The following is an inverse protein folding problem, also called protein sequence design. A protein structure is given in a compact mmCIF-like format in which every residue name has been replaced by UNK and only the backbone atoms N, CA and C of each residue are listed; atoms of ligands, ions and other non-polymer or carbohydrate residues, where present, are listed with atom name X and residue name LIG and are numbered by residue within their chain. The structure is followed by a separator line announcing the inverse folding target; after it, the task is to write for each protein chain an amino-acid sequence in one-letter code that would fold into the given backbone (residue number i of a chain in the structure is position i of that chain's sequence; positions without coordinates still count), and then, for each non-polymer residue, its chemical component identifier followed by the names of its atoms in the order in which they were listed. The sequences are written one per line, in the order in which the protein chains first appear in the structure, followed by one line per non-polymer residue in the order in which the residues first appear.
data_IF_586595293142
#
_entry.id   IF_586595293142
#
_cell.length_a   1.000
_cell.length_b   1.000
_cell.length_c   1.000
_cell.angle_alpha   90.00
_cell.angle_beta   90.00
_cell.angle_gamma   90.00
#
_symmetry.space_group_name_H-M   'P 1'
#
loop_
_entity.id
_entity.type
_entity.pdbx_description
1 polymer ?
#
# COMPACT_ATOMS: atom_id res chain seq x y z
N UNK A 1 -1.27 -15.64 4.00
CA UNK A 1 -0.81 -14.03 3.40
C UNK A 1 -2.03 -12.89 3.66
N UNK A 2 -1.95 -12.30 4.38
CA UNK A 2 -2.72 -11.23 4.78
C UNK A 2 -2.92 -10.42 3.25
N UNK A 3 -4.16 -10.08 2.78
CA UNK A 3 -4.34 -9.52 1.58
C UNK A 3 -5.28 -8.11 2.09
N UNK A 4 -4.63 -6.56 1.71
CA UNK A 4 -5.96 -5.94 2.23
C UNK A 4 -6.30 -4.56 1.01
N UNK A 5 -7.62 -4.51 1.05
CA UNK A 5 -8.02 -3.65 0.14
C UNK A 5 -8.74 -2.32 1.13
N UNK A 6 -8.04 -1.41 0.64
CA UNK A 6 -8.72 0.28 1.09
C UNK A 6 -9.20 0.80 0.09
N UNK A 7 -10.53 1.17 -0.31
CA UNK A 7 -11.34 2.10 -0.38
C UNK A 7 -10.64 3.87 -0.34
N UNK A 8 -10.07 4.63 -1.00
CA UNK A 8 -9.86 5.86 -0.82
C UNK A 8 -11.01 6.97 -0.71
N UNK A 9 -11.75 6.16 -1.36
CA UNK A 9 -12.88 7.55 -2.10
C UNK A 9 -13.82 7.82 -0.95
N UNK A 10 -13.95 7.10 0.16
CA UNK A 10 -14.74 7.42 1.46
C UNK A 10 -13.88 8.05 2.90
N UNK A 11 -12.67 7.68 2.78
CA UNK A 11 -11.62 8.08 4.10
C UNK A 11 -10.93 9.49 4.08
N UNK A 12 -11.18 9.80 5.34
CA UNK A 12 -11.26 11.13 5.70
C UNK A 12 -9.59 11.65 5.57
N UNK A 13 -8.93 11.01 5.15
CA UNK A 13 -6.94 10.45 4.83
C UNK A 13 -6.90 10.53 3.51
N UNK A 14 -8.08 10.33 2.40
CA UNK A 14 -8.26 10.58 1.04
C UNK A 14 -6.98 11.25 0.24
N UNK A 15 -7.39 12.55 0.83
CA UNK A 15 -5.57 13.47 -0.05
C UNK A 15 -4.30 13.10 0.75
N UNK A 16 -3.88 12.25 1.92
CA UNK A 16 -2.71 12.10 2.22
C UNK A 16 -2.70 10.73 1.84
N UNK A 17 -3.77 9.39 1.70
CA UNK A 17 -3.35 8.31 0.96
C UNK A 17 -2.57 8.52 -0.32
N UNK A 18 -3.52 9.63 -1.54
CA UNK A 18 -2.89 10.25 -2.47
C UNK A 18 -1.78 9.97 -3.01
N UNK A 19 -1.01 11.14 -1.95
CA UNK A 19 0.30 11.48 -2.07
C UNK A 19 1.21 10.98 -1.66
N UNK A 20 0.73 9.95 -1.08
CA UNK A 20 1.40 8.60 -0.45
C UNK A 20 1.52 7.81 -1.42
N UNK A 21 0.47 7.07 -2.37
CA UNK A 21 0.99 6.77 -3.25
C UNK A 21 1.29 6.87 -4.78
N UNK A 22 0.70 8.24 -4.70
CA UNK A 22 1.59 9.11 -5.78
C UNK A 22 3.28 9.14 -5.75
N UNK A 23 3.93 9.50 -4.34
CA UNK A 23 4.79 9.53 -3.92
C UNK A 23 5.54 7.79 -4.01
N UNK A 24 4.88 6.67 -3.66
CA UNK A 24 5.48 5.24 -4.14
C UNK A 24 5.97 5.22 -5.89
N UNK A 25 4.77 5.73 -6.19
CA UNK A 25 4.81 5.72 -8.15
C UNK A 25 5.98 5.87 -8.32
N UNK A 26 6.15 7.39 -7.90
CA UNK A 26 7.11 8.28 -8.60
C UNK A 26 9.15 8.04 -7.52
N UNK A 27 8.54 6.97 -6.68
CA UNK A 27 9.83 7.07 -5.98
C UNK A 27 11.20 5.61 -6.72
N UNK A 28 10.07 4.74 -7.88
CA UNK A 28 10.19 3.98 -8.80
C UNK A 28 10.67 2.83 -7.71
N UNK A 29 10.71 2.42 -6.86
CA UNK A 29 10.82 1.80 -5.56
C UNK A 29 11.37 0.70 -6.17
N UNK A 30 12.98 0.09 -6.01
CA UNK A 30 13.18 -0.70 -7.78
C UNK A 30 12.10 -2.07 -7.89
N UNK A 31 11.88 -2.19 -8.50
CA UNK A 31 12.20 -3.08 -9.28
C UNK A 31 12.89 -4.91 -8.85
N UNK A 32 13.59 -4.56 -7.57
CA UNK A 32 14.38 -5.17 -7.02
C UNK A 32 14.04 -6.48 -6.15
N UNK A 33 14.12 -7.40 -7.54
CA UNK A 33 13.32 -8.68 -7.19
C UNK A 33 13.27 -9.42 -6.05
N UNK A 34 12.38 -10.10 -5.60
CA UNK A 34 11.80 -10.49 -4.07
C UNK A 34 12.75 -11.36 -3.72
N UNK A 35 13.55 -10.69 -2.67
CA UNK A 35 14.67 -11.59 -2.00
C UNK A 35 14.04 -12.88 -1.31
N UNK A 36 14.68 -13.79 -1.02
CA UNK A 36 14.02 -14.55 -0.85
C UNK A 36 14.69 -14.43 1.38
N UNK A 37 15.31 -13.92 1.59
CA UNK A 37 15.33 -13.32 2.58
C UNK A 37 14.63 -12.07 3.51
N UNK A 38 14.04 -11.58 2.03
CA UNK A 38 13.50 -10.30 2.80
C UNK A 38 12.32 -10.59 3.06
N UNK A 39 11.29 -9.95 3.53
CA UNK A 39 9.50 -9.50 4.17
C UNK A 39 9.46 -8.85 2.67
N UNK A 40 8.60 -9.03 1.67
CA UNK A 40 8.21 -8.08 0.68
C UNK A 40 6.38 -7.94 0.91
N UNK A 41 6.04 -6.92 0.71
CA UNK A 41 4.65 -6.51 0.76
C UNK A 41 4.47 -6.25 -1.02
N UNK A 42 3.54 -6.69 -1.27
CA UNK A 42 2.80 -6.71 -2.46
C UNK A 42 1.79 -5.49 -2.59
N UNK A 43 1.73 -4.36 -3.21
CA UNK A 43 0.69 -3.51 -3.04
C UNK A 43 0.17 -3.21 -4.38
N UNK A 44 -0.95 -3.32 -4.49
CA UNK A 44 -1.59 -2.83 -5.77
C UNK A 44 -2.15 -1.88 -5.93
N UNK A 45 -1.83 -0.62 -6.42
CA UNK A 45 -2.91 1.05 -6.40
C UNK A 45 -2.85 1.31 -7.44
N UNK A 46 -4.79 1.34 -7.55
CA UNK A 46 -5.34 1.79 -9.02
C UNK A 46 -5.88 3.29 -8.48
N UNK A 47 -6.01 3.55 -9.67
CA UNK A 47 -6.38 4.94 -9.70
C UNK A 47 -8.14 5.28 -9.56
N UNK A 48 -8.37 4.50 -10.53
CA UNK A 48 -9.89 4.21 -10.32
C UNK A 48 -10.34 2.55 -10.84
N UNK A 49 -11.87 2.16 -10.37
CA UNK A 49 -12.27 0.82 -10.28
C UNK A 49 -11.67 0.44 -11.97
N UNK A 50 -11.64 0.67 -12.99
CA UNK A 50 -11.58 0.21 -14.53
C UNK A 50 -9.95 0.26 -14.95
N UNK A 51 -8.82 0.63 -13.97
CA UNK A 51 -7.71 1.27 -14.43
C UNK A 51 -7.22 0.06 -14.20
N UNK A 52 -6.04 0.13 -14.61
CA UNK A 52 -4.86 -1.53 -14.77
C UNK A 52 -3.96 -1.47 -13.20
N UNK A 53 -4.18 -2.08 -12.00
CA UNK A 53 -3.65 -1.60 -10.43
C UNK A 53 -1.82 -1.37 -11.10
N UNK A 54 -1.43 -0.51 -10.61
CA UNK A 54 0.17 -0.68 -10.59
C UNK A 54 0.51 -1.21 -9.34
N UNK A 55 1.75 -2.24 -9.59
CA UNK A 55 1.69 -3.19 -8.77
C UNK A 55 3.53 -2.77 -8.39
N UNK A 56 3.35 -2.62 -7.00
CA UNK A 56 4.62 -2.20 -6.57
C UNK A 56 5.20 -2.88 -5.45
N UNK A 57 6.25 -3.69 -5.37
CA UNK A 57 6.79 -4.26 -4.71
C UNK A 57 7.63 -3.98 -3.15
N UNK A 58 7.25 -3.44 -2.25
CA UNK A 58 8.05 -3.03 -1.09
C UNK A 58 8.48 -3.66 -0.13
N UNK A 59 10.19 -3.75 0.52
CA UNK A 59 10.78 -4.49 1.12
C UNK A 59 10.31 -3.61 2.41
N UNK A 60 10.35 -4.57 3.75
CA UNK A 60 9.52 -3.88 5.16
C UNK A 60 11.00 -2.79 5.10
N UNK A 61 12.19 -3.03 4.81
CA UNK A 61 13.62 -2.37 5.24
C UNK A 61 13.83 -1.19 4.25
N UNK A 62 12.43 -1.23 2.94
CA UNK A 62 12.44 0.67 2.58
C UNK A 62 11.43 0.98 2.72
N UNK A 63 10.67 0.65 3.66
CA UNK A 63 9.28 1.56 4.02
C UNK A 63 9.72 2.70 4.88
N UNK A 64 9.40 4.08 4.42
CA UNK A 64 9.29 4.90 4.66
C UNK A 64 8.05 4.97 5.45
N UNK A 65 8.14 6.11 6.84
CA UNK A 65 7.29 6.00 7.81
C UNK A 65 5.53 6.21 6.95
N UNK A 66 5.80 7.05 5.70
CA UNK A 66 4.54 7.11 5.16
C UNK A 66 3.64 5.63 4.14
N UNK A 67 4.61 5.18 4.35
CA UNK A 67 4.61 3.57 3.54
C UNK A 67 4.21 2.67 4.65
N UNK A 68 5.18 2.04 5.54
CA UNK A 68 4.07 1.81 6.87
C UNK A 68 3.15 2.17 7.23
N UNK A 69 2.75 3.34 7.58
CA UNK A 69 1.58 3.93 7.94
C UNK A 69 0.19 3.95 6.82
N UNK A 70 0.33 3.55 5.44
CA UNK A 70 -0.47 3.44 4.08
C UNK A 70 -1.01 1.68 4.60
N UNK A 71 0.26 0.89 4.52
CA UNK A 71 0.18 -0.38 4.81
C UNK A 71 -0.54 -1.16 6.00
N UNK A 72 -0.53 -0.81 7.65
CA UNK A 72 -1.02 -0.80 8.81
C UNK A 72 -2.60 -0.34 8.52
N UNK A 73 -2.69 0.79 7.42
CA UNK A 73 -4.10 1.10 7.12
C UNK A 73 -5.38 0.10 6.40
N UNK A 74 -4.38 -0.45 5.26
CA UNK A 74 -5.15 -1.37 4.01
C UNK A 74 -4.73 -2.77 4.76
N UNK A 75 -4.18 -3.12 5.85
CA UNK A 75 -3.91 -4.23 6.76
C UNK A 75 -5.45 -4.74 7.85
N UNK A 76 -5.24 -3.01 8.84
CA UNK A 76 -6.89 -2.60 9.63
C UNK A 76 -8.00 -3.00 8.60
N UNK A 77 -7.89 -2.52 7.40
CA UNK A 77 -9.26 -2.42 6.51
C UNK A 77 -9.91 -3.93 6.20
N UNK A 78 -9.27 -4.94 6.46
CA UNK A 78 -9.28 -6.59 6.23
C UNK A 78 -9.77 -7.02 7.44
N UNK A 79 -9.98 -6.42 8.55
CA UNK A 79 -10.10 -7.12 10.06
C UNK A 79 -12.29 -6.51 9.87
N UNK A 80 -12.74 -7.44 8.99
CA UNK A 80 -14.52 -6.95 9.55
C UNK A 80 -14.57 -7.43 10.92
N UNK A 81 -14.16 -5.92 12.20
CA UNK A 81 -14.70 -5.42 13.43
C UNK A 81 -13.30 -5.79 14.32
N UNK A 82 -12.97 -4.76 14.11
CA UNK A 82 -12.12 -4.07 16.00
C UNK A 82 -11.42 -3.25 15.60
N UNK A 83 -12.53 -1.39 16.53
CA UNK A 83 -13.16 -2.38 17.80
C UNK A 83 -12.35 -1.79 18.79
N UNK A 84 -12.25 -0.72 19.00
CA UNK A 84 -11.90 -0.04 20.04
C UNK A 84 -12.28 1.97 19.82
#
# INVERSE_FOLDING_TARGET
MARGELDTSADPDAERLERVARGLDQARLGSGRPQPDRYVYQLQVRDSDDAEPTELTLAEQDLDQETAWLLDRVLQSQEPGGGA
#
